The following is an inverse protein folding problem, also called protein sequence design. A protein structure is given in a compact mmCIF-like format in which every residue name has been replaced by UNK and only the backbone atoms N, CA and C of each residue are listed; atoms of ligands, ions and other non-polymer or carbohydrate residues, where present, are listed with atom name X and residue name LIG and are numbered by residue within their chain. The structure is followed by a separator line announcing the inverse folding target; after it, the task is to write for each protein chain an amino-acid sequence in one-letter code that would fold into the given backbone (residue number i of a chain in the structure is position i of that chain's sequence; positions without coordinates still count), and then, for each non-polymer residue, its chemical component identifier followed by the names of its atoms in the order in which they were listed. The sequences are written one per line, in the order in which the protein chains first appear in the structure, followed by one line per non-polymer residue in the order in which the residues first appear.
data_IF_728547351914
#
_entry.id   IF_728547351914
#
_cell.length_a   1.000
_cell.length_b   1.000
_cell.length_c   1.000
_cell.angle_alpha   90.00
_cell.angle_beta   90.00
_cell.angle_gamma   90.00
#
_symmetry.space_group_name_H-M   'P 1'
#
loop_
_entity.id
_entity.type
_entity.pdbx_description
1 polymer ?
#
# COMPACT_ATOMS: atom_id res chain seq x y z
N UNK A 1 5.49 -3.02 16.98
CA UNK A 1 4.48 -1.69 17.12
C UNK A 1 3.70 -0.62 18.57
N UNK A 2 2.48 -2.09 18.94
CA UNK A 2 1.57 -1.11 19.77
C UNK A 2 1.25 -2.92 20.32
N UNK A 3 0.86 -2.81 21.26
CA UNK A 3 0.38 -3.93 22.03
C UNK A 3 -1.44 -4.74 21.40
N UNK A 4 -1.64 -3.57 20.51
CA UNK A 4 -2.98 -3.68 19.70
C UNK A 4 -3.33 -4.02 18.85
N UNK A 5 -4.03 -4.69 18.43
CA UNK A 5 -4.11 -5.74 16.48
C UNK A 5 -5.58 -4.55 16.56
N UNK A 6 -5.76 -4.05 15.38
CA UNK A 6 -7.12 -3.95 14.80
C UNK A 6 -8.23 -5.09 14.75
N UNK A 7 -9.92 -4.63 14.87
CA UNK A 7 -10.41 -5.73 15.14
C UNK A 7 -10.66 -6.52 13.43
N UNK A 8 -10.21 -5.65 12.50
CA UNK A 8 -10.24 -6.65 11.38
C UNK A 8 -9.01 -8.01 11.00
N UNK A 9 -8.04 -7.77 11.65
CA UNK A 9 -7.46 -8.81 12.22
C UNK A 9 -7.79 -9.55 13.29
N UNK A 10 -8.19 -9.09 13.94
CA UNK A 10 -8.70 -10.08 15.32
C UNK A 10 -9.49 -11.27 15.27
N UNK A 11 -10.85 -10.57 13.93
CA UNK A 11 -12.19 -11.47 13.51
C UNK A 11 -11.49 -12.31 12.12
N UNK A 12 -10.64 -11.68 11.74
CA UNK A 12 -9.87 -12.51 10.11
C UNK A 12 -9.87 -13.97 10.53
N UNK A 13 -9.41 -14.28 12.06
CA UNK A 13 -8.79 -15.48 12.30
C UNK A 13 -9.64 -16.95 11.84
N UNK A 14 -11.28 -16.47 11.85
CA UNK A 14 -12.25 -17.53 11.56
C UNK A 14 -12.34 -17.82 10.39
N UNK A 15 -11.83 -17.44 9.55
CA UNK A 15 -11.80 -17.95 8.23
C UNK A 15 -10.50 -18.60 7.45
N UNK A 16 -9.26 -19.19 8.43
CA UNK A 16 -9.06 -19.90 8.36
C UNK A 16 -9.02 -21.62 8.92
N UNK A 17 -10.47 -21.18 9.59
CA UNK A 17 -10.85 -22.83 10.06
C UNK A 17 -11.93 -23.14 9.14
N UNK A 18 -12.90 -22.11 8.63
CA UNK A 18 -14.42 -22.14 8.11
C UNK A 18 -14.33 -22.20 6.92
N UNK A 19 -14.88 -23.12 5.79
CA UNK A 19 -15.32 -23.00 4.43
C UNK A 19 -13.98 -23.22 3.97
N UNK A 20 -12.81 -23.73 4.42
CA UNK A 20 -11.77 -23.79 3.16
C UNK A 20 -11.70 -24.94 2.35
N UNK A 21 -11.03 -24.79 1.26
CA UNK A 21 -11.14 -26.47 0.52
C UNK A 21 -9.56 -26.92 0.94
N UNK A 22 -10.54 -27.80 0.82
CA UNK A 22 -9.47 -28.93 1.23
C UNK A 22 -8.69 -30.34 0.52
N UNK A 23 -9.52 -30.31 -0.83
CA UNK A 23 -9.21 -30.56 -1.83
C UNK A 23 -9.47 -30.11 -3.20
N UNK A 24 -8.99 -30.41 -4.27
CA UNK A 24 -9.29 -30.16 -5.78
C UNK A 24 -10.71 -30.75 -6.35
N UNK A 25 -11.39 -29.20 -7.13
CA UNK A 25 -12.76 -29.73 -7.12
C UNK A 25 -12.74 -29.32 -8.71
N UNK A 26 -12.82 -30.41 -9.72
CA UNK A 26 -13.29 -30.40 -11.05
C UNK A 26 -14.53 -30.32 -11.51
N UNK A 27 -14.95 -29.60 -12.84
CA UNK A 27 -16.19 -29.45 -13.29
C UNK A 27 -16.76 -30.10 -14.31
N UNK A 28 -17.31 -30.92 -13.60
CA UNK A 28 -17.79 -32.24 -14.73
C UNK A 28 -19.37 -31.89 -14.93
N UNK A 29 -19.78 -31.69 -15.93
CA UNK A 29 -21.38 -31.71 -16.60
C UNK A 29 -21.81 -30.80 -15.19
N UNK A 30 -21.09 -29.43 -16.03
CA UNK A 30 -21.81 -28.66 -15.03
C UNK A 30 -21.61 -28.01 -13.53
N UNK A 31 -21.40 -29.25 -12.93
CA UNK A 31 -21.07 -29.20 -11.22
C UNK A 31 -19.50 -29.40 -10.99
N UNK A 32 -19.60 -28.69 -9.98
CA UNK A 32 -18.11 -28.65 -9.44
C UNK A 32 -18.15 -30.21 -8.49
N UNK A 33 -17.12 -31.16 -8.89
CA UNK A 33 -17.05 -32.56 -7.94
C UNK A 33 -15.42 -32.95 -7.25
N UNK A 34 -15.81 -33.13 -6.13
CA UNK A 34 -14.23 -33.63 -5.61
C UNK A 34 -13.05 -34.12 -6.52
N UNK A 35 -11.80 -33.97 -6.37
CA UNK A 35 -10.91 -35.04 -7.24
C UNK A 35 -9.88 -34.60 -6.53
N UNK A 36 -8.36 -35.45 -6.90
CA UNK A 36 -7.46 -35.59 -6.12
C UNK A 36 -6.60 -34.76 -7.36
N UNK A 37 -5.53 -34.59 -6.77
CA UNK A 37 -4.26 -33.50 -7.42
C UNK A 37 -3.84 -34.15 -8.97
N UNK A 38 -3.79 -35.50 -9.08
CA UNK A 38 -3.00 -36.00 -9.87
C UNK A 38 -3.87 -35.56 -11.16
N UNK A 39 -5.48 -35.94 -10.93
CA UNK A 39 -6.35 -35.92 -12.03
C UNK A 39 -6.69 -34.36 -12.10
N UNK A 40 -6.76 -33.41 -11.18
CA UNK A 40 -6.89 -31.85 -11.60
C UNK A 40 -5.22 -31.09 -11.99
N UNK A 41 -4.17 -31.55 -12.09
CA UNK A 41 -2.93 -31.34 -12.62
C UNK A 41 -2.78 -31.66 -13.75
N UNK A 42 -3.19 -33.15 -14.36
CA UNK A 42 -3.22 -33.49 -15.08
C UNK A 42 -3.87 -32.33 -16.32
N UNK A 43 -5.47 -32.72 -15.83
CA UNK A 43 -6.20 -31.68 -16.64
C UNK A 43 -5.91 -30.24 -16.70
N UNK A 44 -5.14 -29.69 -15.84
CA UNK A 44 -4.46 -28.73 -16.36
C UNK A 44 -3.35 -28.79 -17.52
N UNK A 45 -2.20 -29.33 -17.15
CA UNK A 45 -1.43 -29.59 -17.99
C UNK A 45 -2.20 -30.15 -19.72
N UNK A 46 -2.88 -30.74 -19.64
CA UNK A 46 -4.11 -31.42 -21.06
C UNK A 46 -4.51 -29.64 -21.37
N UNK A 47 -5.10 -29.21 -20.96
CA UNK A 47 -5.27 -27.78 -21.55
C UNK A 47 -4.27 -26.81 -21.67
N UNK A 48 -3.37 -26.16 -20.99
CA UNK A 48 -2.48 -25.64 -21.75
C UNK A 48 -1.65 -26.29 -22.56
N UNK A 49 -1.23 -27.19 -22.90
CA UNK A 49 -0.65 -27.78 -24.28
C UNK A 49 -1.54 -27.51 -25.17
N UNK A 50 -2.65 -27.14 -25.12
CA UNK A 50 -3.30 -26.45 -26.46
C UNK A 50 -3.49 -24.75 -26.58
N UNK A 51 -2.57 -24.36 -25.66
CA UNK A 51 -2.75 -22.87 -25.72
C UNK A 51 -1.71 -22.23 -25.98
N UNK A 52 -1.60 -21.14 -26.91
CA UNK A 52 -0.47 -20.73 -27.12
C UNK A 52 0.30 -19.62 -25.89
N UNK A 53 1.52 -19.28 -25.55
CA UNK A 53 2.06 -18.69 -24.27
C UNK A 53 0.59 -17.16 -24.20
N UNK A 54 0.38 -16.65 -25.16
CA UNK A 54 0.08 -15.20 -25.14
C UNK A 54 -1.61 -15.44 -24.59
N UNK A 55 -2.01 -16.46 -24.65
CA UNK A 55 -3.68 -17.22 -24.29
C UNK A 55 -3.68 -17.13 -22.61
N UNK A 56 -2.19 -17.80 -22.02
CA UNK A 56 -1.85 -18.14 -20.78
C UNK A 56 -1.70 -16.71 -19.97
N UNK A 57 -2.50 -16.67 -18.75
CA UNK A 57 -2.87 -15.33 -17.95
C UNK A 57 -2.53 -15.97 -16.44
N UNK A 58 -1.61 -15.17 -15.65
CA UNK A 58 -1.69 -15.76 -14.10
C UNK A 58 -1.83 -14.00 -13.37
N UNK A 59 -2.40 -14.62 -12.26
CA UNK A 59 -2.44 -13.57 -11.25
C UNK A 59 -2.39 -13.95 -10.10
N UNK A 60 -1.51 -13.16 -8.94
CA UNK A 60 -1.52 -14.03 -7.85
C UNK A 60 -2.15 -12.87 -7.31
N UNK A 61 -2.49 -13.21 -5.76
CA UNK A 61 -2.98 -12.57 -4.77
C UNK A 61 -1.89 -11.91 -3.75
N UNK A 62 -1.71 -10.59 -3.12
CA UNK A 62 -0.81 -10.26 -2.25
C UNK A 62 -0.85 -10.85 -0.98
N UNK A 63 -1.51 -11.88 -0.37
CA UNK A 63 -1.46 -12.85 0.50
C UNK A 63 -0.27 -13.58 0.23
N UNK A 64 0.37 -13.99 -1.00
CA UNK A 64 0.96 -15.44 -1.43
C UNK A 64 1.90 -14.89 -0.77
N UNK A 65 2.77 -16.09 0.13
CA UNK A 65 4.19 -15.97 0.34
C UNK A 65 5.43 -15.46 -1.00
N UNK A 66 6.60 -15.41 -0.76
CA UNK A 66 7.95 -15.18 -1.77
C UNK A 66 8.19 -16.18 -2.63
N UNK A 67 7.86 -17.28 -1.80
CA UNK A 67 8.05 -19.06 -2.02
C UNK A 67 7.43 -19.17 -3.74
N UNK A 68 6.00 -18.98 -2.78
CA UNK A 68 5.55 -19.50 -3.98
C UNK A 68 4.94 -18.00 -5.48
N UNK A 69 5.42 -17.19 -5.27
CA UNK A 69 5.29 -16.19 -5.96
C UNK A 69 6.70 -16.33 -6.87
N UNK A 70 7.86 -16.87 -6.51
CA UNK A 70 8.63 -17.13 -7.20
C UNK A 70 8.83 -18.69 -8.09
N UNK A 71 8.36 -19.60 -7.55
CA UNK A 71 7.89 -20.71 -8.07
C UNK A 71 6.72 -20.51 -8.91
N UNK A 72 5.44 -19.39 -9.00
CA UNK A 72 4.49 -18.94 -10.03
C UNK A 72 5.41 -18.57 -11.01
N UNK A 73 6.81 -17.52 -10.96
CA UNK A 73 7.30 -16.88 -11.71
C UNK A 73 7.96 -17.60 -12.49
N UNK A 74 8.32 -18.55 -11.95
CA UNK A 74 9.20 -19.51 -12.96
C UNK A 74 8.69 -20.39 -13.87
N UNK A 75 7.21 -21.02 -13.52
CA UNK A 75 6.09 -21.56 -14.29
C UNK A 75 5.98 -20.94 -15.15
N UNK A 76 5.37 -19.53 -15.43
CA UNK A 76 4.87 -18.83 -16.81
C UNK A 76 6.22 -18.57 -17.48
N UNK A 77 7.47 -18.99 -16.87
CA UNK A 77 8.48 -18.92 -18.12
C UNK A 77 8.90 -19.94 -18.70
N UNK A 78 8.07 -21.15 -18.07
CA UNK A 78 8.39 -22.51 -18.88
C UNK A 78 7.28 -22.49 -19.84
N UNK A 79 6.33 -22.15 -19.81
CA UNK A 79 4.95 -21.64 -20.46
C UNK A 79 5.28 -20.75 -21.53
N UNK A 80 6.69 -19.77 -21.63
CA UNK A 80 6.94 -18.52 -22.19
C UNK A 80 5.93 -17.20 -22.17
N UNK A 81 4.78 -17.75 -21.36
CA UNK A 81 4.10 -16.51 -21.06
C UNK A 81 4.43 -15.22 -20.08
N UNK A 82 4.25 -13.80 -20.54
CA UNK A 82 4.53 -12.66 -19.98
C UNK A 82 3.73 -11.75 -19.18
N UNK A 83 2.41 -12.62 -19.53
CA UNK A 83 0.52 -12.18 -19.04
C UNK A 83 0.75 -12.68 -17.82
N UNK A 84 2.06 -12.32 -16.84
CA UNK A 84 1.82 -12.25 -15.33
C UNK A 84 1.06 -10.36 -14.72
N UNK A 85 0.31 -10.81 -13.65
CA UNK A 85 0.24 -9.55 -12.91
C UNK A 85 0.09 -10.54 -10.94
N UNK A 86 0.31 -8.81 -10.43
CA UNK A 86 0.07 -9.37 -9.15
C UNK A 86 -0.39 -8.44 -8.24
N UNK A 87 -0.98 -6.98 -8.51
CA UNK A 87 -1.30 -5.93 -8.16
C UNK A 87 -2.60 -5.75 -8.32
N UNK A 88 -3.56 -6.20 -7.09
CA UNK A 88 -4.74 -5.14 -7.32
C UNK A 88 -5.11 -4.86 -7.32
N UNK A 89 -4.31 -3.21 -6.97
CA UNK A 89 -4.70 -1.94 -7.77
C UNK A 89 -3.56 -1.47 -8.13
N UNK A 90 -4.05 -0.54 -9.03
CA UNK A 90 -3.14 0.11 -9.91
C UNK A 90 -2.77 1.56 -9.19
N UNK A 91 -1.34 1.50 -8.44
CA UNK A 91 -1.26 2.76 -7.96
C UNK A 91 0.53 2.76 -8.63
N UNK A 92 1.37 3.65 -7.96
CA UNK A 92 2.90 4.42 -8.76
C UNK A 92 2.96 3.60 -7.18
N UNK A 93 4.42 3.10 -7.73
CA UNK A 93 5.37 2.20 -6.53
C UNK A 93 6.74 2.12 -7.57
N UNK A 94 7.62 2.65 -6.86
CA UNK A 94 8.94 2.79 -7.17
C UNK A 94 9.78 1.64 -6.30
N UNK A 95 9.99 0.51 -6.93
CA UNK A 95 11.15 -0.26 -6.07
C UNK A 95 12.58 -0.41 -5.85
N UNK A 96 12.69 0.77 -6.47
CA UNK A 96 14.19 1.05 -6.51
C UNK A 96 15.06 1.23 -5.71
N UNK A 97 14.34 1.68 -4.41
CA UNK A 97 15.09 2.15 -3.24
C UNK A 97 14.12 1.87 -2.47
N UNK A 98 14.29 1.03 -1.56
CA UNK A 98 13.73 0.64 0.09
C UNK A 98 12.69 1.56 0.77
N UNK A 99 13.16 2.85 0.57
CA UNK A 99 13.04 3.91 1.25
C UNK A 99 11.27 4.60 0.70
N UNK A 100 10.88 4.06 -0.52
CA UNK A 100 9.71 4.34 -1.46
C UNK A 100 9.02 3.62 -0.94
N UNK A 101 8.87 2.34 -0.49
CA UNK A 101 7.73 1.65 0.32
C UNK A 101 7.82 0.99 1.65
N UNK A 102 8.62 1.51 2.51
CA UNK A 102 8.43 1.25 3.38
C UNK A 102 8.57 2.68 4.63
N UNK A 103 7.87 2.56 6.10
CA UNK A 103 8.11 3.49 6.65
C UNK A 103 9.63 4.06 7.35
N UNK A 104 9.63 5.18 7.09
CA UNK A 104 11.18 5.26 6.94
C UNK A 104 11.34 5.94 8.48
N UNK A 105 11.07 6.64 8.86
CA UNK A 105 11.04 7.27 10.08
C UNK A 105 10.82 6.35 11.14
N UNK A 106 10.45 4.62 10.97
CA UNK A 106 9.78 4.03 11.69
C UNK A 106 8.41 4.47 11.85
N UNK A 107 7.56 3.68 12.47
CA UNK A 107 6.32 3.79 13.25
C UNK A 107 6.23 4.59 14.27
N UNK A 108 7.11 4.27 15.48
CA UNK A 108 7.80 4.15 16.60
C UNK A 108 8.03 5.54 16.27
N UNK A 109 8.60 6.47 15.55
CA UNK A 109 8.89 7.71 15.02
C UNK A 109 8.17 8.79 14.77
N UNK A 110 6.70 8.44 14.93
CA UNK A 110 5.43 9.55 14.81
C UNK A 110 5.28 10.07 16.23
N UNK A 111 5.52 9.70 17.22
CA UNK A 111 6.08 9.96 18.09
C UNK A 111 7.18 11.44 18.66
N UNK A 112 8.10 11.28 17.44
CA UNK A 112 9.18 12.72 17.56
C UNK A 112 8.23 13.55 16.04
N UNK A 113 7.68 13.53 15.40
CA UNK A 113 7.22 14.39 14.75
C UNK A 113 6.58 15.83 15.17
N UNK A 114 7.16 16.91 14.88
CA UNK A 114 6.64 18.16 14.83
C UNK A 114 5.31 18.82 13.77
N UNK A 115 5.05 17.83 12.75
CA UNK A 115 4.45 17.96 11.80
C UNK A 115 3.78 16.72 10.79
N UNK A 116 2.57 16.72 11.27
CA UNK A 116 1.95 15.80 10.15
C UNK A 116 1.55 16.03 8.92
N UNK A 117 1.51 15.61 7.76
CA UNK A 117 0.91 15.74 6.15
C UNK A 117 0.51 14.31 5.71
N UNK A 118 -0.93 14.50 5.63
CA UNK A 118 -1.64 13.62 5.38
C UNK A 118 -1.64 13.81 3.35
N UNK A 119 -1.39 13.15 2.75
CA UNK A 119 -1.59 13.36 0.92
C UNK A 119 -2.62 11.85 0.58
N UNK A 120 -3.89 12.13 0.35
CA UNK A 120 -5.00 11.12 -0.04
C UNK A 120 -4.61 9.55 0.88
N UNK A 121 -4.41 10.30 2.40
CA UNK A 121 -4.69 9.18 3.04
C UNK A 121 -5.24 9.36 4.24
N UNK A 122 -6.52 7.69 4.43
CA UNK A 122 -7.32 7.46 5.43
C UNK A 122 -6.77 6.40 6.43
N UNK A 123 -5.65 7.25 7.26
CA UNK A 123 -4.99 6.32 8.02
C UNK A 123 -6.40 5.23 9.25
N UNK A 124 -7.18 6.05 9.12
CA UNK A 124 -8.25 5.30 10.48
C UNK A 124 -8.98 3.63 9.69
N UNK A 125 -8.54 3.63 8.23
CA UNK A 125 -9.33 2.68 7.44
C UNK A 125 -8.22 1.56 6.87
N UNK A 126 -7.12 2.75 6.59
CA UNK A 126 -6.16 1.82 5.86
C UNK A 126 -5.35 1.47 7.06
N UNK A 127 -4.55 1.67 7.77
CA UNK A 127 -4.08 1.79 8.55
C UNK A 127 -4.07 1.85 10.20
N UNK A 128 -5.10 0.77 11.11
CA UNK A 128 -5.98 1.39 12.12
C UNK A 128 -4.61 1.98 13.03
N UNK A 129 -3.56 0.70 13.03
CA UNK A 129 -2.80 1.33 14.67
C UNK A 129 -1.82 2.40 14.21
N UNK A 130 -1.77 2.88 12.89
CA UNK A 130 -1.10 3.77 12.81
C UNK A 130 -2.01 5.05 13.17
N UNK A 131 -2.97 4.93 13.11
CA UNK A 131 -3.91 5.94 13.50
C UNK A 131 -4.26 5.87 14.43
N UNK A 132 -4.27 5.47 15.37
CA UNK A 132 -3.94 5.17 16.93
C UNK A 132 -3.01 5.66 17.37
N UNK A 133 -1.33 5.47 16.95
CA UNK A 133 -0.46 6.31 17.17
C UNK A 133 -0.39 7.64 16.79
N UNK A 134 -0.88 8.41 15.83
CA UNK A 134 -0.98 9.14 15.65
C UNK A 134 -2.01 10.18 16.29
N UNK A 135 -3.09 9.73 16.87
CA UNK A 135 -3.83 9.91 17.66
C UNK A 135 -3.42 10.54 18.75
N UNK A 136 -2.54 9.41 19.69
CA UNK A 136 -1.51 9.42 20.59
C UNK A 136 -0.82 10.45 21.15
N UNK A 137 -0.10 10.71 19.94
CA UNK A 137 0.55 11.56 19.43
C UNK A 137 -0.08 12.97 19.46
N UNK A 138 -0.85 13.02 18.48
CA UNK A 138 -1.55 14.35 19.05
C UNK A 138 -2.02 14.32 20.53
N UNK A 139 -2.43 13.83 20.99
CA UNK A 139 -3.14 14.11 22.82
C UNK A 139 -2.29 14.33 23.46
N UNK A 140 -0.57 14.09 23.52
CA UNK A 140 0.15 14.05 23.76
C UNK A 140 1.18 15.81 23.90
N UNK A 141 1.36 16.13 22.95
CA UNK A 141 2.13 16.80 21.89
C UNK A 141 1.15 17.77 21.16
N UNK A 142 -0.04 17.89 21.11
CA UNK A 142 -0.78 18.74 20.36
C UNK A 142 0.12 19.08 18.85
N UNK A 143 0.42 18.01 17.99
CA UNK A 143 1.11 18.20 16.77
C UNK A 143 0.49 18.88 15.74
N UNK A 144 0.73 19.71 14.93
CA UNK A 144 -0.19 20.37 13.96
C UNK A 144 -0.19 19.21 12.76
N UNK A 145 -1.79 18.60 12.24
CA UNK A 145 -1.98 17.64 11.68
C UNK A 145 -2.53 18.41 10.09
N UNK A 146 -2.13 17.86 8.78
CA UNK A 146 -2.64 18.78 8.02
C UNK A 146 -3.23 17.70 7.00
N UNK A 147 -4.13 17.73 5.84
CA UNK A 147 -4.25 16.79 5.28
C UNK A 147 -4.68 17.43 3.73
N UNK A 148 -3.99 16.87 2.68
CA UNK A 148 -4.75 17.17 1.14
C UNK A 148 -5.39 16.02 0.94
N UNK A 149 -6.27 16.72 0.69
CA UNK A 149 -7.83 15.54 0.31
C UNK A 149 -8.65 16.08 2.10
N UNK A 150 -9.40 15.05 1.57
CA UNK A 150 -10.44 15.21 2.88
C UNK A 150 -10.41 13.34 3.66
N UNK A 151 -9.87 13.11 4.58
CA UNK A 151 -9.62 12.00 5.01
C UNK A 151 -11.15 11.65 6.01
N UNK A 152 -12.15 12.34 6.42
CA UNK A 152 -13.34 12.13 7.04
C UNK A 152 -12.36 12.19 8.49
N UNK A 153 -13.76 11.54 9.60
CA UNK A 153 -13.20 11.59 10.61
C UNK A 153 -12.03 10.70 11.31
N UNK A 154 -11.04 10.92 11.37
CA UNK A 154 -9.64 10.43 12.02
C UNK A 154 -9.73 10.63 13.71
N UNK A 155 -10.75 10.89 14.42
CA UNK A 155 -10.63 10.95 15.55
C UNK A 155 -9.70 11.60 16.42
N UNK A 156 -9.44 12.71 15.56
CA UNK A 156 -8.06 13.77 16.05
C UNK A 156 -8.74 15.09 14.90
N UNK A 157 -8.15 16.17 15.32
CA UNK A 157 -8.16 17.92 14.85
C UNK A 157 -7.44 17.67 13.71
N UNK A 158 -7.64 17.76 12.45
CA UNK A 158 -6.72 18.30 11.51
C UNK A 158 -7.28 19.77 10.62
N UNK A 159 -6.29 19.62 9.76
CA UNK A 159 -6.87 21.50 8.80
C UNK A 159 -6.32 20.51 6.98
N UNK A 160 -7.45 20.63 6.36
CA UNK A 160 -7.30 20.56 5.01
C UNK A 160 -6.94 21.68 4.59
N UNK A 161 -5.74 21.47 3.76
CA UNK A 161 -4.71 22.65 3.14
C UNK A 161 -4.99 22.35 1.54
N UNK A 162 -5.99 21.42 0.99
CA UNK A 162 -5.57 21.11 -0.47
C UNK A 162 -6.48 20.56 -0.99
N UNK A 163 -6.90 19.64 -2.12
CA UNK A 163 -7.96 18.66 -2.49
C UNK A 163 -7.44 18.36 -3.80
N UNK A 164 -6.23 18.64 -4.61
CA UNK A 164 -5.85 18.33 -5.65
C UNK A 164 -4.25 18.02 -5.76
N UNK A 165 -4.00 17.85 -6.99
CA UNK A 165 -2.02 17.85 -7.72
C UNK A 165 -1.55 19.10 -7.55
N UNK A 166 -2.24 19.91 -7.86
CA UNK A 166 -1.91 21.72 -7.87
C UNK A 166 -1.96 22.17 -6.43
N UNK A 167 -2.37 21.35 -5.76
CA UNK A 167 -1.63 22.17 -4.15
C UNK A 167 -0.68 22.14 -3.56
N UNK A 168 -0.43 20.58 -4.33
CA UNK A 168 0.93 19.77 -4.15
C UNK A 168 2.20 20.18 -4.56
N UNK A 169 1.65 21.11 -6.19
CA UNK A 169 2.72 21.42 -6.80
C UNK A 169 3.05 23.45 -6.25
N UNK A 170 1.85 23.80 -5.74
CA UNK A 170 2.17 24.87 -4.81
C UNK A 170 3.06 24.83 -3.93
N UNK A 171 3.06 23.76 -2.94
CA UNK A 171 3.48 23.41 -2.06
C UNK A 171 5.18 23.99 -2.06
N UNK A 172 5.43 22.78 -3.30
CA UNK A 172 6.92 22.54 -3.67
C UNK A 172 7.20 23.59 -4.27
N UNK A 173 6.20 24.43 -5.33
CA UNK A 173 7.01 26.01 -5.32
C UNK A 173 7.51 26.96 -4.60
N UNK A 174 6.55 26.71 -3.38
CA UNK A 174 6.92 27.44 -2.16
C UNK A 174 5.69 28.53 -2.15
N UNK A 175 4.58 28.48 -2.85
CA UNK A 175 3.66 29.29 -3.42
C UNK A 175 2.20 29.71 -2.23
N UNK A 176 2.25 28.04 -1.70
CA UNK A 176 1.23 27.76 -0.65
C UNK A 176 1.52 27.94 0.49
N UNK A 177 0.19 28.68 1.28
CA UNK A 177 0.89 29.52 2.98
C UNK A 177 1.26 28.03 3.67
N UNK A 178 0.98 26.72 3.67
CA UNK A 178 1.61 25.96 4.12
C UNK A 178 3.00 25.35 3.82
N UNK A 179 3.80 26.26 2.74
CA UNK A 179 5.09 25.71 3.08
C UNK A 179 6.16 26.08 3.56
N UNK A 180 5.83 27.56 4.36
CA UNK A 180 6.28 28.02 5.49
C UNK A 180 6.54 26.83 6.60
N UNK A 181 5.00 26.35 6.48
CA UNK A 181 4.87 25.91 7.89
C UNK A 181 5.46 24.57 7.83
N UNK A 182 5.69 24.00 6.99
CA UNK A 182 6.26 22.54 6.32
C UNK A 182 8.14 23.01 6.36
N UNK A 183 8.43 24.21 5.76
CA UNK A 183 9.91 24.57 6.22
C UNK A 183 10.86 24.77 7.25
N UNK A 184 9.70 24.94 8.19
CA UNK A 184 9.59 25.83 9.60
C UNK A 184 10.09 24.56 10.45
N UNK A 185 9.56 23.44 10.14
CA UNK A 185 9.10 21.83 11.29
C UNK A 185 10.88 21.51 10.72
N UNK A 186 11.32 20.75 12.21
CA UNK A 186 12.65 19.83 12.21
C UNK A 186 11.92 18.37 11.64
N UNK A 187 10.96 17.79 12.43
CA UNK A 187 10.73 16.78 11.55
C UNK A 187 9.50 16.14 11.04
N UNK A 188 9.30 16.80 9.96
CA UNK A 188 8.24 16.54 8.99
C UNK A 188 7.84 15.09 9.01
N UNK A 189 6.47 14.56 8.98
CA UNK A 189 5.76 13.48 9.23
C UNK A 189 4.99 13.49 7.68
N UNK A 190 5.18 12.64 6.73
CA UNK A 190 4.59 12.98 5.10
C UNK A 190 4.38 11.70 5.31
N UNK A 191 2.75 11.31 5.19
CA UNK A 191 2.32 10.12 4.67
C UNK A 191 1.50 10.14 3.65
N UNK A 192 2.08 9.69 2.33
CA UNK A 192 1.21 9.20 1.03
C UNK A 192 0.18 8.34 0.58
N UNK A 193 -0.87 8.04 1.24
CA UNK A 193 -1.66 7.07 0.86
C UNK A 193 -2.13 6.50 -0.15
N UNK A 194 -2.31 5.26 -0.62
CA UNK A 194 -2.54 4.62 -1.87
C UNK A 194 -3.87 5.46 -2.56
N UNK A 195 -4.64 6.08 -2.19
CA UNK A 195 -5.57 7.09 -3.08
C UNK A 195 -4.80 8.04 -4.03
N UNK A 196 -3.77 8.45 -3.71
CA UNK A 196 -2.63 9.52 -3.90
C UNK A 196 -2.21 8.98 -5.18
N UNK A 197 -1.67 7.68 -5.01
CA UNK A 197 -1.02 6.90 -5.74
C UNK A 197 -1.35 6.43 -6.69
N UNK A 198 -2.86 6.19 -6.77
CA UNK A 198 -4.22 5.85 -8.12
C UNK A 198 -4.04 6.60 -9.09
N UNK A 199 -3.87 7.91 -8.68
CA UNK A 199 -4.24 8.77 -9.69
C UNK A 199 -2.97 8.65 -10.95
N UNK A 200 -3.68 9.52 -12.24
CA UNK A 200 -2.54 9.83 -13.16
C UNK A 200 -1.34 10.34 -12.74
N UNK A 201 -1.27 11.03 -11.89
CA UNK A 201 -0.70 11.97 -11.34
C UNK A 201 0.72 11.32 -10.38
N UNK A 202 -0.15 10.09 -9.82
CA UNK A 202 0.71 9.46 -8.46
C UNK A 202 2.40 9.30 -8.32
N UNK A 203 2.87 9.30 -9.82
CA UNK A 203 3.95 9.29 -9.88
C UNK A 203 4.71 10.84 -9.43
N UNK A 204 4.02 12.16 -10.16
CA UNK A 204 4.63 13.07 -10.25
C UNK A 204 4.33 13.39 -8.32
N UNK A 205 3.35 13.18 -7.73
CA UNK A 205 3.36 13.05 -6.43
C UNK A 205 4.31 12.52 -5.75
N UNK A 206 4.44 11.39 -5.96
CA UNK A 206 5.69 10.72 -4.91
C UNK A 206 7.02 11.55 -5.49
N UNK A 207 7.27 11.83 -6.05
CA UNK A 207 8.62 11.49 -7.14
C UNK A 207 9.08 13.19 -6.82
N UNK A 208 8.26 14.10 -7.61
CA UNK A 208 8.52 15.64 -6.98
C UNK A 208 8.53 15.76 -5.38
N UNK A 209 7.39 15.26 -4.56
CA UNK A 209 7.88 15.51 -3.62
C UNK A 209 8.51 15.34 -2.61
N UNK A 210 9.26 13.55 -2.94
CA UNK A 210 10.15 13.36 -2.54
C UNK A 210 11.80 14.05 -2.66
N UNK A 211 11.90 14.71 -4.00
CA UNK A 211 12.76 15.36 -4.28
C UNK A 211 13.08 16.79 -3.66
N UNK A 212 11.95 17.29 -3.17
CA UNK A 212 11.71 18.37 -2.38
C UNK A 212 11.75 18.04 -1.11
N UNK A 213 11.62 16.83 -0.71
CA UNK A 213 12.13 16.82 0.58
C UNK A 213 13.33 16.51 1.02
N UNK A 214 14.15 16.06 0.07
CA UNK A 214 15.29 15.40 0.21
C UNK A 214 16.37 16.45 -0.17
N UNK A 215 15.83 17.66 -1.41
CA UNK A 215 16.67 19.57 -1.22
C UNK A 215 16.32 20.16 -0.10
N UNK A 216 15.45 20.25 0.78
CA UNK A 216 15.16 20.57 2.03
C UNK A 216 16.11 20.10 3.13
N UNK A 217 16.58 19.18 3.27
CA UNK A 217 17.40 18.27 4.20
C UNK A 217 16.29 17.73 5.37
N UNK A 218 14.73 17.42 4.44
CA UNK A 218 13.94 16.54 5.62
C UNK A 218 14.40 14.97 5.70
N UNK A 219 14.75 14.65 4.75
CA UNK A 219 15.39 13.21 4.68
C UNK A 219 16.92 12.90 4.45
N UNK A 220 17.46 12.41 6.11
CA UNK A 220 18.97 12.37 6.50
C UNK A 220 18.77 11.42 7.28
N UNK A 221 19.89 11.32 7.42
CA UNK A 221 20.46 10.24 8.53
C UNK A 221 19.30 10.15 9.82
N UNK A 222 19.11 11.06 10.11
CA UNK A 222 18.20 11.22 12.03
C UNK A 222 16.79 10.75 11.55
N UNK A 223 16.70 11.28 10.34
CA UNK A 223 14.88 11.39 10.01
C UNK A 223 14.97 10.87 8.29
N UNK A 224 13.83 10.14 8.35
CA UNK A 224 13.70 10.25 6.63
C UNK A 224 11.91 9.47 6.70
#
# INVERSE_FOLDING_TARGET
NEEWISDKTRYSCDGLLKQRLDVPYIKKENKLQKSNWDEAIKLIVDKIQLLQPEEIAGHIGDTVNMENALAFKKLFKIFKSNNLEFREKKFYVNPAEKMNYIFNSSIAGIEESDLILLIGANPRHEATILNARIRKTFAKKNVPIFSIGNPGNLTYDYEIIGNNTDDIKKIISKEHNFSQKLLSSKKPMIIIGESALELKSGKYIFEEFKKFLIKNNFINKNWN
#
